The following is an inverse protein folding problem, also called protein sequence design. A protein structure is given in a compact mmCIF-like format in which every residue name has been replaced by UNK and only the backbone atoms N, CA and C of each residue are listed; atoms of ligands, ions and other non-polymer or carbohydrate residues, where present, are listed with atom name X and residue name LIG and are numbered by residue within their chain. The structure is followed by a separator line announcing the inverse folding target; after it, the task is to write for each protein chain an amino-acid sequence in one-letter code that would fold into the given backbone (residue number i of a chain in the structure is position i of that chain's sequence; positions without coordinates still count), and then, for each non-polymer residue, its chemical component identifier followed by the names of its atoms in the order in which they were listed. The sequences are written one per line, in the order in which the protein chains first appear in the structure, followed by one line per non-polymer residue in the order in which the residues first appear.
data_IF_208772376825
#
_entry.id   IF_208772376825
#
_cell.length_a   1.000
_cell.length_b   1.000
_cell.length_c   1.000
_cell.angle_alpha   90.00
_cell.angle_beta   90.00
_cell.angle_gamma   90.00
#
_symmetry.space_group_name_H-M   'P 1'
#
loop_
_entity.id
_entity.type
_entity.pdbx_description
1 polymer ?
#
# COMPACT_ATOMS: atom_id res chain seq x y z
N UNK A 1 -12.63 24.21 23.23
CA UNK A 1 -11.63 23.30 23.44
C UNK A 1 -10.69 22.96 21.76
N UNK A 2 -11.22 22.70 21.03
CA UNK A 2 -10.78 22.38 19.45
C UNK A 2 -9.51 23.22 19.57
N UNK A 3 -10.00 25.08 20.09
CA UNK A 3 -8.82 25.72 19.09
C UNK A 3 -7.83 26.00 19.87
N UNK A 4 -7.44 25.81 20.97
CA UNK A 4 -5.99 24.92 21.51
C UNK A 4 -5.14 23.77 21.09
N UNK A 5 -5.71 22.99 20.63
CA UNK A 5 -5.67 21.73 19.90
C UNK A 5 -4.81 22.11 18.33
N UNK A 6 -6.11 23.02 17.87
CA UNK A 6 -5.77 23.27 16.54
C UNK A 6 -4.24 24.09 16.25
N UNK A 7 -4.08 25.29 16.62
CA UNK A 7 -3.09 26.32 17.14
C UNK A 7 -1.54 25.70 17.14
N UNK A 8 -1.72 24.06 18.37
CA UNK A 8 -0.59 23.65 18.60
C UNK A 8 -0.33 23.20 17.53
N UNK A 9 -0.91 22.03 16.77
CA UNK A 9 -1.32 20.99 15.79
C UNK A 9 -0.49 22.78 14.58
N UNK A 10 -0.96 23.53 14.40
CA UNK A 10 -0.50 24.58 12.93
C UNK A 10 1.12 24.80 13.65
N UNK A 11 1.12 25.15 14.87
CA UNK A 11 2.48 25.44 15.13
C UNK A 11 3.83 24.81 15.19
N UNK A 12 3.27 22.44 15.42
CA UNK A 12 4.25 21.87 14.94
C UNK A 12 4.32 21.57 13.73
N UNK A 13 3.28 21.93 13.25
CA UNK A 13 3.20 22.03 11.70
C UNK A 13 4.35 22.55 10.97
N UNK A 14 3.94 23.62 11.00
CA UNK A 14 5.31 24.48 11.06
C UNK A 14 6.63 24.36 11.09
N UNK A 15 6.68 24.26 12.42
CA UNK A 15 8.18 23.68 13.23
C UNK A 15 8.71 22.18 12.18
N UNK A 16 7.78 21.48 11.87
CA UNK A 16 8.45 20.51 10.63
C UNK A 16 8.57 20.65 9.37
N UNK A 17 8.12 21.79 8.76
CA UNK A 17 8.19 22.24 8.10
C UNK A 17 9.76 22.78 7.84
N UNK A 18 9.94 24.06 8.61
CA UNK A 18 11.19 24.64 9.02
C UNK A 18 11.96 23.53 9.22
N UNK A 19 12.02 22.30 9.82
CA UNK A 19 13.23 21.28 9.86
C UNK A 19 13.39 20.31 7.91
N UNK A 20 12.46 20.72 7.18
CA UNK A 20 12.54 19.99 6.41
C UNK A 20 11.73 18.85 6.18
N UNK A 21 10.83 18.43 7.19
CA UNK A 21 10.20 17.28 7.62
C UNK A 21 8.92 17.18 6.61
N UNK A 22 8.76 17.17 5.40
CA UNK A 22 7.44 17.42 4.54
C UNK A 22 6.11 16.39 5.29
N UNK A 23 7.01 15.05 5.53
CA UNK A 23 5.88 14.10 5.73
C UNK A 23 5.19 13.99 7.30
N UNK A 24 5.90 14.55 8.07
CA UNK A 24 5.60 15.05 9.73
C UNK A 24 4.68 16.30 9.60
N UNK A 25 5.02 17.10 9.00
CA UNK A 25 4.33 18.65 8.95
C UNK A 25 2.88 18.06 7.69
N UNK A 26 2.56 17.29 6.93
CA UNK A 26 2.03 16.52 6.18
C UNK A 26 1.15 16.16 7.31
N UNK A 27 1.41 15.23 8.02
CA UNK A 27 0.46 14.55 8.71
C UNK A 27 -0.28 15.29 9.66
N UNK A 28 0.37 16.60 10.20
CA UNK A 28 0.09 17.72 11.38
C UNK A 28 -1.17 18.22 10.62
N UNK A 29 -1.04 18.89 9.00
CA UNK A 29 -1.82 19.94 8.77
C UNK A 29 -2.91 18.76 8.66
N UNK A 30 -2.93 17.53 7.92
CA UNK A 30 -4.14 16.66 8.30
C UNK A 30 -4.82 16.97 9.35
N UNK A 31 -4.41 16.48 10.42
CA UNK A 31 -4.70 16.11 11.75
C UNK A 31 -5.19 17.56 11.95
N UNK A 32 -4.87 18.68 11.85
CA UNK A 32 -5.69 20.29 12.18
C UNK A 32 -7.11 20.75 11.13
N UNK A 33 -6.56 19.61 9.78
CA UNK A 33 -8.15 19.65 8.57
C UNK A 33 -9.19 18.85 9.21
N UNK A 34 -8.76 17.74 9.98
CA UNK A 34 -9.98 17.32 10.74
C UNK A 34 -10.55 17.79 12.04
N UNK A 35 -10.07 18.94 12.15
CA UNK A 35 -10.48 19.40 13.08
C UNK A 35 -11.23 21.02 12.84
N UNK A 36 -11.18 20.68 11.75
CA UNK A 36 -12.20 22.23 10.75
C UNK A 36 -12.96 22.03 10.10
N UNK A 37 -14.47 22.57 10.51
CA UNK A 37 -15.58 22.79 9.83
C UNK A 37 -15.28 22.90 8.00
N UNK A 38 -16.18 21.83 7.77
CA UNK A 38 -16.43 21.85 5.91
C UNK A 38 -16.62 23.19 5.63
N UNK A 39 -16.13 23.84 4.13
CA UNK A 39 -16.67 25.01 3.79
C UNK A 39 -16.15 26.49 3.73
N UNK A 40 -15.53 25.94 5.55
CA UNK A 40 -14.94 27.31 5.76
C UNK A 40 -13.42 28.29 5.01
N UNK A 41 -13.06 29.23 4.84
CA UNK A 41 -12.12 30.20 4.27
C UNK A 41 -10.55 29.12 5.09
N UNK A 42 -11.03 28.75 6.76
CA UNK A 42 -9.58 28.17 7.30
C UNK A 42 -9.42 26.86 6.82
N UNK A 43 -10.84 26.00 6.58
CA UNK A 43 -10.33 24.76 5.68
C UNK A 43 -9.89 24.71 4.56
N UNK A 44 -10.71 25.56 3.42
CA UNK A 44 -9.60 26.06 2.57
C UNK A 44 -8.40 26.55 2.65
N UNK A 45 -8.15 27.10 3.19
CA UNK A 45 -6.02 27.64 3.52
C UNK A 45 -5.71 26.31 3.90
N UNK A 46 -6.17 25.37 4.48
CA UNK A 46 -5.53 24.06 5.27
C UNK A 46 -5.44 23.10 4.37
N UNK A 47 -6.40 22.84 4.11
CA UNK A 47 -6.60 21.81 2.25
C UNK A 47 -5.47 22.20 1.06
N UNK A 48 -5.10 23.83 1.05
CA UNK A 48 -4.24 24.46 -0.16
C UNK A 48 -2.58 23.63 0.42
N UNK A 49 -2.35 24.24 2.01
CA UNK A 49 -1.51 23.40 2.81
C UNK A 49 -1.22 21.77 2.30
N UNK A 50 -2.18 21.28 2.60
CA UNK A 50 -2.43 19.80 2.63
C UNK A 50 -1.64 19.34 1.31
N UNK A 51 -1.90 19.88 0.07
CA UNK A 51 -2.27 19.33 -1.18
C UNK A 51 -0.74 20.11 -2.03
N UNK A 52 -0.24 21.53 -1.41
CA UNK A 52 0.87 21.34 -1.78
C UNK A 52 2.53 20.64 -0.73
N UNK A 53 1.97 20.07 0.35
CA UNK A 53 2.97 19.32 1.05
C UNK A 53 3.22 18.11 0.43
N UNK A 54 1.61 17.28 -0.22
CA UNK A 54 1.55 16.00 -0.47
C UNK A 54 2.21 15.64 -2.02
N UNK A 55 2.03 16.97 -2.65
CA UNK A 55 2.93 17.01 -4.36
C UNK A 55 4.21 16.90 -3.85
N UNK A 56 4.96 17.76 -2.39
CA UNK A 56 6.14 17.53 -2.39
C UNK A 56 6.82 16.18 -1.92
N UNK A 57 6.07 15.84 -0.85
CA UNK A 57 6.52 14.45 -0.82
C UNK A 57 6.25 13.55 -1.54
N UNK A 58 5.55 13.75 -2.79
CA UNK A 58 4.86 12.87 -3.93
C UNK A 58 6.48 12.95 -4.75
N UNK A 59 6.83 14.29 -4.68
CA UNK A 59 7.90 14.45 -5.63
C UNK A 59 9.49 13.48 -4.95
N UNK A 60 9.60 13.96 -3.88
CA UNK A 60 10.40 13.47 -3.17
C UNK A 60 10.51 11.89 -3.54
N UNK A 61 9.73 11.24 -2.84
CA UNK A 61 9.14 9.79 -2.69
C UNK A 61 9.36 9.29 -4.16
N UNK A 62 9.09 10.29 -5.51
CA UNK A 62 10.01 9.80 -6.59
C UNK A 62 11.09 9.76 -6.74
N UNK A 63 11.56 10.65 -6.51
CA UNK A 63 13.09 10.94 -7.00
C UNK A 63 14.29 9.83 -6.40
N UNK A 64 14.15 9.75 -4.98
CA UNK A 64 14.27 8.38 -4.42
C UNK A 64 14.79 6.93 -5.20
N UNK A 65 13.88 6.33 -5.38
CA UNK A 65 13.52 5.22 -6.40
C UNK A 65 14.41 5.60 -7.71
N UNK A 66 14.53 6.54 -8.85
CA UNK A 66 14.63 6.87 -9.58
C UNK A 66 16.24 7.01 -9.60
N UNK A 67 17.13 7.73 -8.55
CA UNK A 67 18.23 8.12 -8.29
C UNK A 67 19.08 6.47 -8.35
N UNK A 68 18.01 5.49 -7.03
CA UNK A 68 18.29 4.26 -6.82
C UNK A 68 18.47 3.09 -8.23
N UNK A 69 17.30 3.22 -9.29
CA UNK A 69 17.72 2.99 -10.39
C UNK A 69 18.18 3.17 -11.52
N UNK A 70 18.88 4.42 -11.75
CA UNK A 70 19.96 4.59 -12.10
C UNK A 70 21.29 4.50 -11.50
N UNK A 71 21.48 4.84 -10.35
CA UNK A 71 22.83 3.91 -9.57
C UNK A 71 22.52 2.36 -10.24
N UNK A 72 22.00 1.44 -9.82
CA UNK A 72 21.84 0.16 -10.07
C UNK A 72 22.31 -0.14 -11.43
N UNK A 73 21.55 0.37 -12.23
CA UNK A 73 21.98 0.78 -14.04
C UNK A 73 23.50 0.97 -14.52
N UNK A 74 23.76 1.73 -13.70
CA UNK A 74 25.19 1.79 -13.66
C UNK A 74 26.49 0.99 -13.46
N UNK A 75 25.72 0.16 -11.94
CA UNK A 75 26.93 -0.93 -11.60
C UNK A 75 26.64 -2.32 -11.89
N UNK A 76 25.62 -2.54 -13.24
CA UNK A 76 25.14 -3.87 -14.01
C UNK A 76 26.16 -4.43 -14.38
N UNK A 77 26.82 -5.73 -14.22
CA UNK A 77 27.49 -6.14 -14.85
C UNK A 77 27.34 -6.99 -16.34
N UNK A 78 28.36 -6.85 -17.32
CA UNK A 78 28.06 -7.44 -18.87
C UNK A 78 27.38 -8.61 -18.58
N UNK A 79 27.77 -8.86 -18.01
CA UNK A 79 26.87 -10.62 -17.66
C UNK A 79 25.59 -10.92 -17.83
N UNK A 80 25.04 -9.56 -17.70
CA UNK A 80 23.30 -9.76 -17.49
C UNK A 80 22.79 -9.70 -18.91
N UNK A 81 23.35 -9.19 -20.18
CA UNK A 81 23.01 -8.90 -21.57
C UNK A 81 22.97 -10.60 -22.34
N UNK A 82 23.66 -11.50 -21.40
CA UNK A 82 23.96 -12.97 -21.61
C UNK A 82 22.55 -13.96 -21.80
N UNK A 83 22.40 -12.82 -20.39
CA UNK A 83 21.24 -13.63 -19.81
C UNK A 83 19.86 -14.10 -20.59
N UNK A 84 19.59 -14.69 -21.31
CA UNK A 84 18.29 -15.20 -22.10
C UNK A 84 17.03 -14.75 -21.48
N UNK A 85 15.94 -14.90 -21.49
CA UNK A 85 14.56 -14.50 -21.45
C UNK A 85 14.06 -15.04 -19.95
N UNK A 86 14.46 -16.46 -19.65
CA UNK A 86 14.27 -16.68 -18.32
C UNK A 86 15.27 -16.03 -17.29
N UNK A 87 16.24 -15.63 -17.69
CA UNK A 87 17.10 -15.22 -16.90
C UNK A 87 16.70 -14.03 -16.33
N UNK A 88 16.39 -12.86 -17.47
CA UNK A 88 16.22 -11.94 -17.35
C UNK A 88 14.32 -11.87 -16.20
N UNK A 89 13.85 -12.83 -16.51
CA UNK A 89 12.40 -13.47 -16.07
C UNK A 89 12.73 -13.30 -14.45
N UNK A 90 13.74 -14.50 -13.92
CA UNK A 90 14.73 -14.70 -13.13
C UNK A 90 14.79 -13.72 -11.68
N UNK A 91 15.71 -13.16 -12.73
CA UNK A 91 16.15 -11.70 -11.92
C UNK A 91 14.51 -10.36 -11.60
N UNK A 92 14.14 -10.20 -12.56
CA UNK A 92 13.11 -9.76 -12.46
C UNK A 92 11.94 -10.10 -10.96
N UNK A 93 12.09 -11.21 -10.77
CA UNK A 93 11.34 -11.96 -10.08
C UNK A 93 12.13 -11.73 -8.41
N UNK A 94 13.40 -12.31 -8.87
CA UNK A 94 14.38 -11.46 -7.27
C UNK A 94 14.01 -10.31 -7.04
N UNK A 95 13.44 -9.67 -7.62
CA UNK A 95 13.32 -7.89 -7.89
C UNK A 95 11.87 -8.10 -7.30
N UNK A 96 11.01 -8.37 -7.42
CA UNK A 96 9.44 -8.40 -7.20
C UNK A 96 9.47 -9.09 -5.87
N UNK A 97 10.42 -10.09 -5.60
CA UNK A 97 10.56 -10.68 -4.10
C UNK A 97 11.32 -9.94 -3.00
N UNK A 98 12.21 -9.59 -3.53
CA UNK A 98 13.00 -7.95 -2.59
C UNK A 98 12.14 -7.38 -2.26
N UNK A 99 11.74 -6.30 -3.07
CA UNK A 99 10.36 -5.13 -2.73
C UNK A 99 9.10 -5.53 -2.12
N UNK A 100 8.86 -7.01 -2.34
CA UNK A 100 7.81 -7.26 -0.73
C UNK A 100 8.31 -7.20 0.13
N UNK A 101 9.50 -8.03 0.40
CA UNK A 101 10.56 -8.40 1.51
C UNK A 101 11.32 -7.39 2.18
N UNK A 102 11.44 -6.24 1.64
CA UNK A 102 12.09 -5.20 1.40
C UNK A 102 11.34 -4.16 2.56
N UNK A 103 9.47 -4.32 2.45
CA UNK A 103 8.93 -3.92 2.91
C UNK A 103 8.35 -4.85 4.11
N UNK A 104 8.85 -5.84 4.37
CA UNK A 104 8.87 -6.55 5.70
C UNK A 104 8.18 -6.37 6.91
N UNK A 105 8.79 -4.98 7.69
CA UNK A 105 8.54 -4.31 8.64
C UNK A 105 7.22 -3.95 8.33
N UNK A 106 6.44 -4.08 7.59
CA UNK A 106 5.25 -3.06 7.29
C UNK A 106 4.19 -4.22 7.19
N UNK A 107 4.42 -4.91 6.41
CA UNK A 107 3.65 -6.55 6.33
C UNK A 107 3.85 -7.30 8.07
N UNK A 108 5.00 -7.02 8.69
CA UNK A 108 4.49 -7.68 10.12
C UNK A 108 3.58 -7.04 10.91
N UNK A 109 4.05 -5.55 10.83
CA UNK A 109 3.36 -4.41 11.74
C UNK A 109 1.56 -4.66 11.71
N UNK A 110 1.24 -4.66 9.84
CA UNK A 110 0.03 -5.28 10.00
C UNK A 110 -0.53 -6.59 10.20
N UNK A 111 0.37 -7.41 10.93
CA UNK A 111 0.16 -8.88 11.30
C UNK A 111 0.20 -8.85 12.54
N UNK A 112 0.45 -8.08 13.22
CA UNK A 112 0.52 -7.44 14.65
C UNK A 112 -0.42 -7.44 15.70
N UNK A 113 -1.57 -6.71 14.95
CA UNK A 113 -2.92 -5.82 15.23
C UNK A 113 -4.04 -7.08 15.19
N UNK A 114 -4.23 -7.23 16.65
CA UNK A 114 -5.17 -8.26 16.79
C UNK A 114 -6.52 -8.47 16.32
N UNK A 115 -6.78 -7.50 16.05
CA UNK A 115 -8.34 -7.28 15.06
C UNK A 115 -8.20 -8.25 13.25
N UNK A 116 -7.01 -7.66 13.03
CA UNK A 116 -6.27 -7.96 11.43
C UNK A 116 -6.28 -9.49 11.75
N UNK A 117 -5.72 -10.28 13.03
CA UNK A 117 -5.52 -11.45 12.82
C UNK A 117 -6.41 -12.58 13.15
N UNK A 118 -7.88 -11.96 13.85
CA UNK A 118 -8.73 -12.34 14.26
C UNK A 118 -9.83 -12.22 12.94
N UNK A 119 -10.07 -11.48 12.45
CA UNK A 119 -10.75 -11.38 11.10
C UNK A 119 -10.11 -12.29 9.87
N UNK A 120 -8.82 -11.84 9.81
CA UNK A 120 -8.02 -12.82 9.01
C UNK A 120 -8.39 -14.50 9.30
N UNK A 121 -8.26 -15.20 10.02
CA UNK A 121 -8.16 -16.32 11.06
C UNK A 121 -10.07 -16.66 10.57
N UNK A 122 -10.91 -15.83 10.72
CA UNK A 122 -11.92 -16.10 10.27
C UNK A 122 -12.32 -16.62 8.89
N UNK A 123 -11.67 -15.70 8.16
CA UNK A 123 -11.58 -15.62 6.54
C UNK A 123 -10.50 -17.07 6.22
N UNK A 124 -9.62 -17.46 6.55
CA UNK A 124 -9.21 -18.60 6.65
C UNK A 124 -9.84 -19.40 6.86
N UNK A 125 -10.71 -19.58 8.06
CA UNK A 125 -11.71 -20.80 8.80
C UNK A 125 -13.30 -21.01 7.31
N UNK A 126 -13.53 -20.15 6.99
CA UNK A 126 -14.37 -19.92 5.96
C UNK A 126 -14.20 -20.39 4.67
N UNK A 127 -13.27 -20.32 3.82
CA UNK A 127 -11.75 -20.94 2.92
C UNK A 127 -11.51 -21.84 2.91
N UNK A 128 -10.73 -22.09 3.81
CA UNK A 128 -10.83 -23.62 4.08
C UNK A 128 -11.95 -24.64 4.24
N UNK A 129 -13.30 -24.27 4.58
CA UNK A 129 -14.38 -25.33 4.59
C UNK A 129 -14.68 -25.42 2.97
N UNK A 130 -14.59 -24.66 2.38
CA UNK A 130 -15.17 -24.80 1.04
C UNK A 130 -13.63 -24.98 -0.48
N UNK A 131 -12.42 -24.86 0.33
CA UNK A 131 -11.07 -25.40 -0.99
C UNK A 131 -10.41 -25.86 -0.16
N UNK A 132 -10.07 -26.02 0.80
CA UNK A 132 -9.08 -27.08 2.07
C UNK A 132 -7.62 -25.37 2.33
N UNK A 133 -7.37 -26.03 3.62
CA UNK A 133 -6.50 -24.71 4.20
C UNK A 133 -5.55 -24.28 3.25
N UNK A 134 -4.45 -25.12 2.49
CA UNK A 134 -3.52 -24.27 1.94
C UNK A 134 -3.89 -23.51 0.70
N UNK A 135 -5.10 -23.32 0.23
CA UNK A 135 -6.20 -22.45 -0.80
C UNK A 135 -5.98 -21.26 0.43
N UNK A 136 -6.99 -21.43 0.74
CA UNK A 136 -7.61 -20.51 2.09
C UNK A 136 -6.40 -20.00 2.72
N UNK A 137 -5.56 -20.16 3.07
CA UNK A 137 -3.83 -19.77 3.08
C UNK A 137 -3.55 -18.78 2.40
N UNK A 138 -3.14 -19.22 1.31
CA UNK A 138 -2.52 -18.69 -0.10
C UNK A 138 -3.17 -17.25 -0.13
N UNK A 139 -4.50 -17.53 -0.23
CA UNK A 139 -5.59 -16.12 -0.94
C UNK A 139 -5.47 -15.49 0.10
N UNK A 140 -6.02 -15.65 1.31
CA UNK A 140 -5.69 -14.64 2.51
C UNK A 140 -4.31 -13.86 2.53
N UNK A 141 -3.15 -14.28 2.35
CA UNK A 141 -1.62 -13.85 2.30
C UNK A 141 -2.16 -12.88 0.98
N UNK A 142 -2.34 -13.31 0.05
CA UNK A 142 -2.17 -12.53 -1.95
C UNK A 142 -3.25 -11.19 -1.15
N UNK A 143 -4.82 -11.56 -0.15
CA UNK A 143 -5.39 -10.44 -0.08
C UNK A 143 -4.87 -9.42 0.92
N UNK A 144 -4.09 -10.11 1.83
CA UNK A 144 -3.21 -9.30 2.73
C UNK A 144 -2.00 -7.94 2.00
N UNK A 145 -1.20 -8.50 0.75
CA UNK A 145 -0.17 -8.19 0.81
C UNK A 145 -0.61 -6.98 -0.16
N UNK A 146 -2.22 -7.26 -1.03
CA UNK A 146 -2.76 -6.41 -1.47
C UNK A 146 -3.55 -5.10 -0.64
N UNK A 147 -4.07 -5.18 0.41
CA UNK A 147 -4.51 -4.30 1.52
C UNK A 147 -3.01 -3.71 1.92
N UNK A 148 -1.91 -4.04 2.11
CA UNK A 148 -0.71 -3.65 2.88
C UNK A 148 -0.42 -2.42 1.68
N UNK A 149 -0.56 -2.93 0.24
CA UNK A 149 -0.33 -1.93 -0.72
C UNK A 149 -1.19 -0.58 -0.74
N UNK A 150 -2.15 -0.61 -0.63
CA UNK A 150 -2.96 0.44 -0.22
C UNK A 150 -2.97 1.17 1.41
N UNK A 151 -2.33 0.51 2.70
CA UNK A 151 -2.00 1.01 4.13
C UNK A 151 -0.61 1.72 3.44
N UNK A 152 0.33 1.29 2.76
CA UNK A 152 1.51 1.88 2.50
C UNK A 152 1.52 3.37 1.61
N UNK A 153 0.50 3.17 0.85
CA UNK A 153 0.46 4.30 -0.12
C UNK A 153 -0.35 5.36 1.11
N UNK A 154 -1.20 5.26 1.41
CA UNK A 154 -1.79 6.53 3.17
C UNK A 154 -1.01 6.74 3.69
N UNK A 155 -0.01 5.87 4.41
CA UNK A 155 0.81 6.11 5.19
C UNK A 155 2.15 7.29 4.44
N UNK A 156 2.44 7.16 3.02
CA UNK A 156 3.06 7.59 2.12
C UNK A 156 2.49 9.34 1.81
N UNK A 157 1.57 9.29 2.03
CA UNK A 157 1.07 10.62 2.18
C UNK A 157 0.20 11.13 3.84
N UNK A 158 1.21 10.90 5.05
CA UNK A 158 1.12 11.08 6.19
C UNK A 158 -0.86 10.89 6.66
N UNK A 159 -1.30 9.99 5.87
CA UNK A 159 -2.73 9.73 6.33
C UNK A 159 -2.75 8.27 7.44
N UNK A 160 -3.35 8.21 8.29
CA UNK A 160 -3.84 7.04 9.23
C UNK A 160 -4.54 6.55 8.67
N UNK A 161 -3.81 5.03 8.05
CA UNK A 161 -4.56 4.04 7.49
C UNK A 161 -4.69 3.18 9.00
N UNK A 162 -6.01 2.45 9.32
CA UNK A 162 -6.84 1.69 9.95
C UNK A 162 -6.05 -0.25 9.69
N UNK A 163 -5.72 -0.55 10.70
CA UNK A 163 -5.52 -2.20 10.38
C UNK A 163 -6.89 -2.74 9.01
N UNK A 164 -6.12 -3.29 8.37
CA UNK A 164 -7.37 -4.07 7.19
C UNK A 164 -7.75 -5.02 7.98
N UNK A 165 -9.22 -4.79 7.61
CA UNK A 165 -10.80 -5.90 8.26
C UNK A 165 -10.91 -7.00 7.07
N UNK A 166 -10.75 -8.26 7.54
CA UNK A 166 -11.21 -9.26 6.52
C UNK A 166 -12.61 -9.54 6.24
N UNK A 167 -13.19 -9.63 5.46
CA UNK A 167 -14.91 -9.99 5.11
C UNK A 167 -14.77 -11.16 4.50
N UNK A 168 -15.05 -12.06 5.48
CA UNK A 168 -14.90 -13.66 4.47
C UNK A 168 -15.73 -13.33 3.09
N UNK A 169 -15.56 -14.06 2.24
CA UNK A 169 -16.19 -14.30 1.07
C UNK A 169 -16.42 -13.09 -0.24
N UNK A 170 -15.98 -11.96 0.83
CA UNK A 170 -16.22 -10.31 0.00
C UNK A 170 -14.52 -10.46 -0.12
N UNK A 171 -13.83 -10.02 0.21
CA UNK A 171 -12.69 -9.58 0.45
C UNK A 171 -12.04 -9.00 1.79
N UNK A 172 -10.98 -8.04 1.89
CA UNK A 172 -10.65 -7.08 2.89
C UNK A 172 -11.02 -6.06 2.39
N UNK A 173 -10.81 -4.89 3.43
CA UNK A 173 -10.74 -3.54 3.25
C UNK A 173 -10.03 -2.40 4.42
N UNK A 174 -9.30 -1.54 3.84
CA UNK A 174 -8.81 -0.41 4.69
C UNK A 174 -9.73 0.75 5.17
N UNK A 175 -10.28 0.92 6.55
CA UNK A 175 -11.09 1.96 6.92
C UNK A 175 -10.20 2.99 6.59
N UNK A 176 -10.74 4.48 5.36
CA UNK A 176 -10.07 5.60 5.71
C UNK A 176 -9.82 6.30 6.69
N UNK A 177 -9.50 7.01 7.83
CA UNK A 177 -9.62 7.88 9.40
C UNK A 177 -9.79 8.91 7.96
N UNK A 178 -8.78 9.55 7.07
CA UNK A 178 -8.87 10.54 6.52
C UNK A 178 -8.91 10.58 4.94
N UNK A 179 -9.91 11.20 4.28
CA UNK A 179 -10.29 11.22 3.09
C UNK A 179 -8.88 12.07 2.29
N UNK A 180 -8.38 11.56 0.43
CA UNK A 180 -7.42 12.24 0.03
C UNK A 180 -7.91 13.62 -0.86
N UNK A 181 -7.69 14.34 -0.85
CA UNK A 181 -7.61 16.09 -0.90
C UNK A 181 -7.28 16.27 -2.37
N UNK A 182 -7.15 15.57 -3.11
CA UNK A 182 -7.50 15.56 -4.62
C UNK A 182 -7.45 14.42 -5.65
N UNK A 183 -7.83 14.04 -6.51
CA UNK A 183 -7.39 12.82 -7.16
C UNK A 183 -6.27 11.79 -7.75
N UNK A 184 -5.27 13.14 -7.02
CA UNK A 184 -4.14 12.28 -7.59
C UNK A 184 -3.67 11.33 -6.11
N UNK A 185 -3.82 11.64 -5.20
CA UNK A 185 -3.54 10.68 -3.98
C UNK A 185 -4.99 9.94 -4.18
N UNK A 186 -5.88 9.88 -4.45
CA UNK A 186 -7.19 9.10 -4.82
C UNK A 186 -6.70 7.76 -5.52
N UNK A 187 -6.21 8.05 -6.69
CA UNK A 187 -5.59 7.00 -7.72
C UNK A 187 -4.28 6.89 -7.63
N UNK A 188 -3.67 7.17 -6.68
CA UNK A 188 -2.24 6.74 -6.33
C UNK A 188 -2.47 5.73 -4.98
N UNK A 189 -3.48 5.91 -4.17
CA UNK A 189 -3.86 5.15 -3.07
C UNK A 189 -4.69 3.88 -3.45
N UNK A 190 -5.60 4.08 -4.46
CA UNK A 190 -6.69 3.18 -5.29
C UNK A 190 -5.59 1.90 -5.90
N UNK A 191 -4.66 2.28 -6.92
CA UNK A 191 -3.96 1.91 -7.89
C UNK A 191 -2.49 0.99 -7.19
N UNK A 192 -2.41 1.39 -5.74
CA UNK A 192 -1.23 0.69 -5.01
C UNK A 192 -1.44 -0.65 -4.23
N UNK A 193 -3.44 -1.15 -4.11
CA UNK A 193 -3.42 -2.40 -3.78
C UNK A 193 -3.06 -3.52 -4.89
N UNK A 194 -3.72 -2.98 -5.84
CA UNK A 194 -3.73 -4.09 -6.94
C UNK A 194 -1.88 -4.05 -7.55
N UNK A 195 -1.06 -3.09 -7.70
CA UNK A 195 0.29 -3.23 -8.11
C UNK A 195 0.62 -4.11 -7.23
N UNK A 196 0.26 -4.09 -5.68
CA UNK A 196 0.81 -4.97 -4.43
C UNK A 196 0.64 -6.49 -4.41
N UNK A 197 -0.65 -6.30 -4.84
CA UNK A 197 -1.35 -7.74 -5.12
C UNK A 197 -1.40 -8.49 -6.49
N UNK A 198 -0.40 -7.82 -7.38
CA UNK A 198 -0.52 -8.16 -8.72
C UNK A 198 1.19 -8.84 -8.57
N UNK A 199 1.87 -7.74 -8.12
CA UNK A 199 3.23 -8.80 -7.53
C UNK A 199 2.96 -9.94 -6.62
N UNK A 200 2.04 -10.08 -5.69
CA UNK A 200 1.71 -11.15 -5.16
C UNK A 200 1.13 -12.24 -6.12
N UNK A 201 0.18 -12.14 -6.69
CA UNK A 201 -0.10 -12.90 -7.72
C UNK A 201 0.78 -13.54 -8.55
N UNK A 202 1.42 -12.72 -9.03
CA UNK A 202 2.92 -13.18 -10.19
C UNK A 202 4.08 -14.09 -9.32
N UNK A 203 3.69 -13.85 -8.02
CA UNK A 203 5.04 -14.40 -7.37
C UNK A 203 3.88 -16.38 -6.78
N UNK A 204 2.71 -16.17 -6.68
CA UNK A 204 1.55 -17.44 -6.73
C UNK A 204 2.09 -17.93 -7.99
N UNK A 205 2.15 -17.44 -9.04
CA UNK A 205 1.85 -17.69 -10.08
C UNK A 205 3.21 -18.75 -10.56
N UNK A 206 4.20 -18.21 -10.26
CA UNK A 206 5.81 -18.96 -10.25
C UNK A 206 5.89 -19.47 -9.70
N UNK A 207 5.38 -19.42 -8.15
CA UNK A 207 5.16 -20.79 -7.20
C UNK A 207 4.69 -22.10 -7.76
N UNK A 208 3.78 -21.82 -8.38
CA UNK A 208 2.85 -22.63 -9.17
C UNK A 208 3.52 -23.28 -10.44
N UNK A 209 4.38 -22.59 -11.35
CA UNK A 209 4.95 -23.06 -12.74
C UNK A 209 6.16 -24.02 -11.56
N UNK A 210 6.80 -24.00 -10.63
CA UNK A 210 8.05 -24.50 -10.09
C UNK A 210 7.42 -25.65 -9.38
N UNK A 211 6.69 -25.70 -8.94
CA UNK A 211 5.92 -26.83 -7.82
C UNK A 211 5.14 -27.82 -8.52
N UNK A 212 4.78 -27.27 -9.76
CA UNK A 212 3.49 -28.29 -10.33
C UNK A 212 2.20 -28.43 -9.85
N UNK A 213 1.76 -27.23 -8.37
CA UNK A 213 1.03 -27.52 -7.64
C UNK A 213 -0.16 -26.34 -8.01
N UNK A 214 -1.15 -27.17 -9.08
CA UNK A 214 -2.46 -26.68 -9.40
C UNK A 214 -2.96 -25.57 -8.59
N UNK A 215 -3.12 -25.66 -7.41
CA UNK A 215 -3.55 -25.14 -6.23
C UNK A 215 -2.73 -23.60 -5.98
N UNK A 216 -1.80 -23.36 -6.29
CA UNK A 216 -1.07 -22.12 -6.30
C UNK A 216 -1.12 -21.57 -7.64
N UNK A 217 -1.63 -22.10 -8.65
CA UNK A 217 -2.45 -21.43 -10.02
C UNK A 217 -3.93 -20.91 -9.54
N UNK A 218 -4.45 -21.60 -9.01
CA UNK A 218 -5.81 -21.17 -8.71
C UNK A 218 -5.55 -19.86 -8.11
N UNK A 219 -4.84 -19.74 -6.34
CA UNK A 219 -4.65 -19.03 -5.72
C UNK A 219 -3.86 -17.67 -6.31
N UNK A 220 -3.24 -17.85 -7.68
CA UNK A 220 -2.57 -16.66 -8.43
C UNK A 220 -3.88 -15.98 -9.03
N UNK A 221 -4.36 -17.02 -9.90
CA UNK A 221 -5.91 -16.64 -10.63
C UNK A 221 -6.86 -15.99 -9.81
N UNK A 222 -7.28 -16.24 -8.23
CA UNK A 222 -8.34 -15.97 -7.84
C UNK A 222 -7.28 -14.41 -7.29
N UNK A 223 -6.70 -13.71 -7.14
CA UNK A 223 -5.78 -13.31 -6.95
C UNK A 223 -5.37 -12.22 -8.11
N UNK A 224 -5.16 -12.57 -9.15
CA UNK A 224 -5.17 -11.84 -10.33
C UNK A 224 -6.91 -10.74 -10.45
N UNK A 225 -7.66 -11.36 -10.41
CA UNK A 225 -9.41 -11.06 -10.38
C UNK A 225 -9.82 -9.96 -9.54
N UNK A 226 -9.21 -10.45 -8.07
CA UNK A 226 -9.06 -9.51 -7.01
C UNK A 226 -8.23 -8.19 -7.48
N UNK A 227 -7.35 -8.26 -7.85
CA UNK A 227 -6.89 -6.43 -8.06
C UNK A 227 -7.73 -6.15 -9.32
N UNK A 228 -8.09 -6.62 -10.61
CA UNK A 228 -8.70 -6.07 -11.96
C UNK A 228 -10.30 -5.65 -10.67
N UNK A 229 -10.78 -6.36 -10.34
CA UNK A 229 -12.53 -5.78 -9.80
C UNK A 229 -12.18 -4.47 -8.70
N UNK A 230 -10.74 -4.52 -8.06
CA UNK A 230 -10.56 -3.44 -7.37
C UNK A 230 -10.40 -1.42 -8.41
N UNK A 231 -9.72 -2.38 -9.48
CA UNK A 231 -9.90 -1.52 -10.30
C UNK A 231 -10.94 -0.99 -11.03
N UNK A 232 -11.95 -1.50 -11.24
CA UNK A 232 -13.10 -1.30 -11.27
C UNK A 232 -13.88 0.21 -10.81
N UNK A 233 -14.57 0.91 -10.81
CA UNK A 233 -14.93 2.19 -10.75
C UNK A 233 -16.24 2.49 -10.46
N UNK A 234 -16.96 1.60 -9.62
CA UNK A 234 -17.94 0.65 -9.13
C UNK A 234 -18.01 1.48 -7.16
N UNK A 235 -16.88 1.54 -6.41
CA UNK A 235 -16.88 1.35 -5.06
C UNK A 235 -15.87 2.53 -4.51
N UNK A 236 -14.91 3.14 -5.07
CA UNK A 236 -14.16 4.19 -5.04
C UNK A 236 -14.83 5.43 -4.74
#
# INVERSE_FOLDING_TARGET
MHGQTLKRLAAEAQEATDRGAPLEALALWRQALDLLPPGTGQHAQVTAKVTALSQQVDALGLAAPLAEAERKRSGMPKVLASMGALGLMLWKFKFVLLLLLGKGKLLLAGLTQASTLFSMLLAVGVYWTAWGWRFALGLVVCIYVHEMGHVASLRRFGMQASAPMFIPGLGAFVRLKQSPVDGREDARVGLAGPIWGSAAAVVALVAAVLTGWKGLGAIAHAAAWLNVFNLVPLWQ
#
